data_IF_228714759407
#
_entry.id   IF_228714759407
#
_cell.length_a   1.000
_cell.length_b   1.000
_cell.length_c   1.000
_cell.angle_alpha   90.00
_cell.angle_beta   90.00
_cell.angle_gamma   90.00
#
_symmetry.space_group_name_H-M   'P 1'
#
loop_
_entity.id
_entity.type
_entity.pdbx_description
1 polymer ?
#
# COMPACT_ATOMS: atom_id res chain seq x y z
N UNK A 1 8.06 8.20 -11.72
CA UNK A 1 7.28 6.61 -12.19
C UNK A 1 6.43 6.07 -11.24
N UNK A 2 5.70 4.86 -11.86
CA UNK A 2 4.50 4.60 -11.10
C UNK A 2 5.50 3.32 -10.37
N UNK A 3 4.23 2.94 -9.28
CA UNK A 3 4.65 1.99 -8.26
C UNK A 3 4.25 0.41 -8.99
N UNK A 4 4.87 -0.51 -8.56
CA UNK A 4 4.88 -1.59 -9.01
C UNK A 4 4.74 -2.65 -7.54
N UNK A 5 4.65 -3.69 -7.96
CA UNK A 5 3.66 -4.61 -7.05
C UNK A 5 4.58 -4.83 -5.81
N UNK A 6 6.15 -4.85 -5.68
CA UNK A 6 7.34 -4.86 -4.83
C UNK A 6 7.38 -3.67 -4.26
N UNK A 7 6.61 -2.68 -4.42
CA UNK A 7 6.57 -1.43 -3.78
C UNK A 7 5.61 -1.73 -2.51
N UNK A 8 4.74 -2.73 -2.16
CA UNK A 8 3.73 -3.18 -1.51
C UNK A 8 3.85 -4.08 -0.89
N UNK A 9 3.60 -4.64 0.57
CA UNK A 9 3.44 -5.84 1.14
C UNK A 9 1.59 -5.70 1.80
N UNK A 10 1.63 -7.06 2.14
CA UNK A 10 0.92 -7.52 2.64
C UNK A 10 0.83 -7.62 4.15
N UNK A 11 0.65 -6.82 5.23
CA UNK A 11 0.75 -6.62 6.97
C UNK A 11 -0.82 -7.27 7.51
N UNK A 12 -1.72 -7.55 7.18
CA UNK A 12 -2.80 -8.10 7.66
C UNK A 12 -3.72 -8.99 6.40
N UNK A 13 -4.45 -9.37 7.08
CA UNK A 13 -6.06 -10.52 6.14
C UNK A 13 -7.12 -10.71 7.47
N UNK A 14 -8.29 -10.06 7.30
CA UNK A 14 -9.49 -10.12 7.90
C UNK A 14 -10.44 -10.06 7.18
N UNK A 15 -11.33 -10.36 7.82
CA UNK A 15 -12.99 -10.80 7.63
C UNK A 15 -13.47 -9.66 8.28
N UNK A 16 -14.29 -8.59 7.89
CA UNK A 16 -14.98 -7.91 7.78
C UNK A 16 -16.26 -7.83 6.96
N UNK A 17 -17.39 -7.56 7.53
CA UNK A 17 -18.73 -7.81 6.95
C UNK A 17 -19.15 -9.47 6.44
N UNK A 18 -18.37 -10.04 6.62
CA UNK A 18 -18.30 -11.38 5.88
C UNK A 18 -17.24 -10.86 4.38
N UNK A 19 -16.89 -10.32 4.18
CA UNK A 19 -15.97 -9.88 3.52
C UNK A 19 -14.27 -10.00 3.99
N UNK A 20 -13.83 -11.25 3.14
CA UNK A 20 -12.08 -10.93 3.19
C UNK A 20 -11.08 -9.30 2.68
N UNK A 21 -10.90 -8.98 3.15
CA UNK A 21 -10.01 -7.59 3.58
C UNK A 21 -8.17 -7.92 3.47
N UNK A 22 -7.53 -6.88 2.99
CA UNK A 22 -6.58 -6.98 2.95
C UNK A 22 -5.88 -5.47 3.55
N UNK A 23 -4.94 -5.18 4.72
CA UNK A 23 -4.15 -4.44 4.84
C UNK A 23 -3.15 -4.50 3.74
N UNK A 24 -2.85 -3.30 2.53
CA UNK A 24 -1.57 -3.67 2.03
C UNK A 24 -0.46 -2.13 2.00
N UNK A 25 0.26 -2.17 2.88
CA UNK A 25 1.17 -0.96 3.32
C UNK A 25 2.03 -0.91 2.17
N UNK A 26 2.42 0.27 1.55
CA UNK A 26 3.30 0.89 0.97
C UNK A 26 4.66 0.83 2.00
N UNK A 27 5.90 -0.27 1.31
CA UNK A 27 7.17 -0.53 1.60
C UNK A 27 7.82 0.77 2.51
N UNK A 28 8.17 0.96 3.33
CA UNK A 28 9.02 2.44 4.01
C UNK A 28 8.14 3.61 4.18
N UNK A 29 6.79 3.40 4.08
CA UNK A 29 5.91 4.78 4.55
C UNK A 29 4.77 4.14 5.41
N UNK A 30 3.67 4.97 6.12
CA UNK A 30 2.77 4.42 7.05
C UNK A 30 1.62 4.28 6.22
N UNK A 31 1.39 3.89 4.72
CA UNK A 31 0.43 4.20 3.80
C UNK A 31 0.06 2.59 3.86
N UNK A 32 -1.21 2.44 4.36
CA UNK A 32 -1.87 1.34 4.23
C UNK A 32 -3.36 2.01 3.29
N UNK A 33 -3.70 0.69 2.57
CA UNK A 33 -4.88 0.71 2.10
C UNK A 33 -5.41 -0.42 2.29
N UNK A 34 -6.73 -0.25 2.44
CA UNK A 34 -7.74 -1.14 3.16
C UNK A 34 -8.68 -1.68 1.69
N UNK A 35 -8.12 -3.08 1.33
CA UNK A 35 -8.46 -3.57 -0.15
C UNK A 35 -9.45 -4.97 0.61
N UNK A 36 -10.47 -4.85 -0.50
CA UNK A 36 -11.22 -6.13 -0.51
C UNK A 36 -10.73 -7.14 -2.06
N UNK A 37 -10.48 -8.14 -1.67
CA UNK A 37 -9.85 -9.06 -2.53
C UNK A 37 -10.26 -10.37 -1.78
N UNK A 38 -10.14 -11.46 -2.81
CA UNK A 38 -10.52 -12.94 -2.29
C UNK A 38 -9.31 -14.25 -1.91
N UNK A 39 -7.64 -13.18 -2.70
CA UNK A 39 -6.56 -13.57 -2.67
C UNK A 39 -5.59 -12.21 -2.31
N UNK A 40 -4.68 -12.48 -2.29
CA UNK A 40 -3.49 -11.96 -1.98
C UNK A 40 -2.89 -11.30 -3.37
N UNK A 41 -2.68 -11.77 -4.47
CA UNK A 41 -2.06 -11.62 -5.64
C UNK A 41 -3.15 -10.31 -6.36
N UNK A 42 -4.53 -10.64 -5.84
CA UNK A 42 -5.95 -9.44 -6.66
C UNK A 42 -5.36 -8.47 -5.36
N UNK A 43 -5.27 -8.89 -3.89
CA UNK A 43 -5.39 -7.84 -3.15
C UNK A 43 -4.11 -6.79 -3.69
N UNK A 44 -2.64 -7.33 -3.91
CA UNK A 44 -1.55 -6.60 -4.63
C UNK A 44 -1.81 -5.70 -5.96
N UNK A 45 -2.68 -6.26 -6.81
CA UNK A 45 -3.09 -5.33 -8.01
C UNK A 45 -3.79 -4.53 -7.97
N UNK A 46 -4.86 -5.11 -6.86
CA UNK A 46 -6.01 -3.76 -6.19
C UNK A 46 -4.89 -2.61 -6.02
N UNK A 47 -4.10 -2.81 -5.00
CA UNK A 47 -3.29 -1.61 -4.35
C UNK A 47 -2.51 -0.95 -5.35
N UNK A 48 -1.64 -1.49 -6.31
CA UNK A 48 -0.98 -0.90 -7.56
C UNK A 48 -2.09 0.27 -8.18
N UNK A 49 -3.16 -0.60 -8.68
CA UNK A 49 -3.84 0.32 -9.36
C UNK A 49 -4.33 1.80 -8.41
N UNK A 50 -4.81 1.49 -7.08
CA UNK A 50 -5.56 2.49 -5.90
C UNK A 50 -4.00 3.30 -6.08
N UNK A 51 -3.02 3.30 -6.26
CA UNK A 51 -1.70 3.82 -5.95
C UNK A 51 -2.09 4.95 -6.92
N UNK A 52 -1.88 4.32 -8.33
CA UNK A 52 -1.92 5.05 -9.36
C UNK A 52 -3.00 5.96 -9.53
N UNK A 53 -4.77 5.50 -9.00
CA UNK A 53 -5.50 6.25 -9.45
C UNK A 53 -5.44 7.55 -8.02
N UNK A 54 -4.64 7.75 -7.01
CA UNK A 54 -4.71 8.49 -5.87
C UNK A 54 -3.11 9.38 -6.66
N UNK A 55 -2.71 9.09 -7.81
CA UNK A 55 -1.50 9.91 -8.01
C UNK A 55 -0.21 9.32 -7.35
N UNK A 56 -0.56 8.39 -6.02
CA UNK A 56 0.78 8.46 -5.52
C UNK A 56 1.98 7.79 -6.37
N UNK A 57 2.72 8.52 -6.76
CA UNK A 57 3.93 8.51 -7.48
C UNK A 57 5.25 8.17 -6.36
N UNK A 58 6.41 7.32 -7.13
CA UNK A 58 7.52 7.37 -6.65
C UNK A 58 8.64 8.54 -6.31
N UNK A 59 8.22 9.50 -6.83
CA UNK A 59 8.75 10.51 -6.09
C UNK A 59 7.78 11.34 -4.67
N UNK A 60 6.71 10.61 -4.29
CA UNK A 60 5.75 11.47 -4.11
C UNK A 60 6.28 10.17 -2.27
N UNK A 61 6.72 9.09 -2.59
CA UNK A 61 6.68 8.16 -1.91
C UNK A 61 8.39 8.37 -1.21
N UNK A 62 9.27 8.87 -1.72
CA UNK A 62 10.81 9.10 -1.54
C UNK A 62 10.51 10.09 -0.63
N UNK A 63 9.60 11.28 -0.50
CA UNK A 63 9.81 12.40 -0.02
C UNK A 63 9.01 11.90 1.64
N UNK A 64 7.97 11.38 1.23
CA UNK A 64 7.57 10.27 2.44
C UNK A 64 8.12 9.89 3.85
N UNK A 65 9.41 8.95 2.76
CA UNK A 65 10.44 8.05 3.46
C UNK A 65 11.32 9.56 3.79
N UNK A 66 12.03 10.16 3.72
CA UNK A 66 12.74 11.39 3.98
C UNK A 66 12.23 11.91 4.79
N UNK A 67 11.40 12.44 5.27
CA UNK A 67 10.88 13.16 6.12
C UNK A 67 10.40 12.25 7.63
N UNK A 68 9.97 11.00 7.11
CA UNK A 68 9.73 9.70 8.37
C UNK A 68 11.10 9.86 8.92
N UNK A 69 12.43 9.53 8.28
CA UNK A 69 14.06 9.40 8.48
C UNK A 69 14.00 10.48 9.81
N UNK A 70 13.60 11.59 9.18
CA UNK A 70 13.89 12.71 9.80
C UNK A 70 13.14 13.28 10.91
N UNK A 71 12.33 12.66 10.98
CA UNK A 71 11.06 12.96 12.36
C UNK A 71 11.39 12.19 13.38
N UNK A 72 12.85 10.78 13.15
CA UNK A 72 13.23 9.72 13.96
C UNK A 72 14.72 10.61 14.51
N UNK A 73 15.09 11.73 14.32
CA UNK A 73 16.43 12.22 14.98
C UNK A 73 15.54 12.98 16.11
#
# INVERSE_FOLDING_TARGET
>A
MLLTREDFRIVEKYLFLNQTRFRVQVRGTNIVFNIQADNEDEALEKAVDLARKTGLTREIIDKIKERIKAGCQ
#
